data_IF_757277131117
#
_entry.id   IF_757277131117
#
_cell.length_a   1.000
_cell.length_b   1.000
_cell.length_c   1.000
_cell.angle_alpha   90.00
_cell.angle_beta   90.00
_cell.angle_gamma   90.00
#
_symmetry.space_group_name_H-M   'P 1'
#
loop_
_entity.id
_entity.type
_entity.pdbx_description
1 polymer ?
#
# COMPACT_ATOMS: atom_id res chain seq x y z
N UNK A 1 -41.54 50.38 9.33
CA UNK A 1 -42.76 50.18 8.84
C UNK A 1 -43.53 49.95 9.42
N UNK A 2 -44.42 50.53 10.40
CA UNK A 2 -45.55 50.62 11.09
C UNK A 2 -45.90 49.57 12.44
N UNK A 3 -45.41 49.98 13.49
CA UNK A 3 -46.63 51.01 14.30
C UNK A 3 -47.97 50.14 14.39
N UNK A 4 -48.59 50.15 15.75
CA UNK A 4 -49.00 50.85 16.56
C UNK A 4 -49.61 49.88 17.44
N UNK A 5 -49.01 50.29 18.90
CA UNK A 5 -49.69 51.09 19.75
C UNK A 5 -51.34 50.79 20.24
N UNK A 6 -51.70 51.20 21.57
CA UNK A 6 -52.64 52.22 22.36
C UNK A 6 -53.79 51.42 22.88
N UNK A 7 -53.98 51.68 23.81
CA UNK A 7 -54.16 52.21 24.82
C UNK A 7 -55.43 52.06 26.10
N UNK A 8 -55.30 51.96 27.09
CA UNK A 8 -55.47 52.86 28.17
C UNK A 8 -56.87 53.06 28.33
N UNK A 9 -57.15 53.65 29.84
CA UNK A 9 -58.56 54.31 30.59
C UNK A 9 -59.69 53.63 30.89
N UNK A 10 -60.27 53.94 32.47
CA UNK A 10 -59.44 55.02 32.99
C UNK A 10 -60.92 54.88 33.86
N UNK A 11 -60.86 55.21 34.88
CA UNK A 11 -61.63 56.28 35.79
C UNK A 11 -62.95 55.18 36.95
N UNK A 12 -62.50 55.82 38.11
CA UNK A 12 -63.01 56.14 38.72
C UNK A 12 -64.75 55.99 39.57
N UNK A 13 -64.98 56.54 40.80
CA UNK A 13 -65.16 57.24 41.61
C UNK A 13 -66.18 57.01 42.25
N UNK A 14 -65.88 57.35 43.85
CA UNK A 14 -67.62 57.72 44.59
C UNK A 14 -68.17 56.94 45.34
N UNK A 15 -68.79 56.73 46.47
CA UNK A 15 -68.78 58.28 47.58
C UNK A 15 -68.61 57.84 49.01
N UNK A 16 -67.98 58.41 49.93
CA UNK A 16 -68.50 59.07 51.27
C UNK A 16 -70.35 58.89 51.84
N UNK A 17 -70.36 58.32 52.46
CA UNK A 17 -71.36 58.89 53.98
C UNK A 17 -71.83 58.00 54.66
N UNK A 18 -71.78 58.20 55.77
CA UNK A 18 -72.03 57.18 57.31
C UNK A 18 -71.65 57.18 58.80
N UNK A 19 -71.25 58.84 59.17
CA UNK A 19 -70.95 58.75 60.07
C UNK A 19 -72.38 58.25 61.15
N UNK A 20 -71.41 58.15 62.23
CA UNK A 20 -72.50 58.59 63.51
C UNK A 20 -73.45 57.87 63.82
N UNK A 21 -73.19 56.84 64.65
CA UNK A 21 -74.14 56.14 65.51
C UNK A 21 -73.87 54.89 66.97
N UNK A 22 -73.16 55.25 67.52
CA UNK A 22 -73.11 54.00 68.91
C UNK A 22 -72.07 53.31 69.35
N UNK A 23 -71.27 54.45 70.07
CA UNK A 23 -70.21 54.31 70.78
C UNK A 23 -71.18 54.06 72.49
N UNK A 24 -71.59 52.61 72.66
CA UNK A 24 -71.31 52.79 73.76
C UNK A 24 -71.76 50.55 74.17
N UNK A 25 -71.90 50.08 72.85
CA UNK A 25 -72.09 48.14 73.17
C UNK A 25 -70.94 47.82 72.96
N UNK A 26 -69.77 48.36 72.71
CA UNK A 26 -68.15 47.52 72.11
C UNK A 26 -67.73 47.41 74.30
N UNK A 27 -67.89 47.99 74.91
CA UNK A 27 -67.06 47.91 76.34
C UNK A 27 -67.29 46.23 77.04
N UNK A 28 -68.57 45.83 76.90
CA UNK A 28 -69.04 44.91 77.57
C UNK A 28 -68.82 43.22 76.90
N UNK A 29 -68.70 43.70 75.68
CA UNK A 29 -68.40 41.92 75.08
C UNK A 29 -67.14 42.35 74.67
N UNK A 30 -65.89 43.04 75.01
CA UNK A 30 -64.57 42.79 75.09
C UNK A 30 -64.05 41.85 75.37
N UNK A 31 -64.51 41.72 77.04
CA UNK A 31 -64.01 41.09 78.33
C UNK A 31 -64.30 39.83 78.14
N UNK A 32 -65.33 39.69 77.78
CA UNK A 32 -65.58 38.05 77.93
C UNK A 32 -65.26 37.36 76.32
N UNK A 33 -65.01 37.98 75.46
CA UNK A 33 -63.83 37.53 73.93
C UNK A 33 -62.26 37.17 74.37
N UNK A 34 -61.88 37.75 75.42
CA UNK A 34 -60.26 38.22 75.78
C UNK A 34 -60.05 36.77 76.61
N UNK A 35 -60.79 36.30 77.16
CA UNK A 35 -60.72 34.81 77.99
C UNK A 35 -60.86 33.61 76.95
N UNK A 36 -61.35 33.56 75.90
CA UNK A 36 -61.81 32.31 75.21
C UNK A 36 -60.81 32.31 73.97
N UNK A 37 -59.95 32.95 73.61
CA UNK A 37 -58.85 32.67 72.78
C UNK A 37 -57.72 32.42 73.28
N UNK A 38 -57.03 32.32 74.65
CA UNK A 38 -55.85 31.99 75.28
C UNK A 38 -55.94 30.03 74.81
N UNK A 39 -55.91 29.58 73.65
CA UNK A 39 -55.58 28.66 72.87
C UNK A 39 -54.17 28.03 73.11
N UNK A 40 -54.35 27.33 74.34
CA UNK A 40 -52.59 26.85 74.84
C UNK A 40 -52.09 26.62 73.05
N UNK A 41 -50.74 27.31 72.83
CA UNK A 41 -50.15 27.00 71.99
C UNK A 41 -49.70 25.22 72.23
N UNK A 42 -50.21 24.66 71.45
CA UNK A 42 -49.99 23.23 71.31
C UNK A 42 -48.57 23.07 70.14
N UNK A 43 -47.39 22.91 70.74
CA UNK A 43 -46.11 22.57 70.46
C UNK A 43 -46.71 21.33 69.41
N UNK A 44 -46.84 21.70 67.92
CA UNK A 44 -46.85 20.91 66.90
C UNK A 44 -45.72 20.07 67.13
N UNK A 45 -45.62 18.70 67.84
CA UNK A 45 -44.72 17.76 67.68
C UNK A 45 -44.65 17.42 66.48
N UNK A 46 -44.27 17.86 65.62
CA UNK A 46 -43.77 17.74 64.17
C UNK A 46 -43.30 16.11 64.04
N UNK A 47 -44.22 15.05 63.98
CA UNK A 47 -43.30 13.93 63.75
C UNK A 47 -42.08 13.61 62.97
N UNK A 48 -40.80 12.97 63.95
CA UNK A 48 -39.85 13.10 63.00
C UNK A 48 -40.34 12.47 61.45
N UNK A 49 -40.02 13.07 60.94
CA UNK A 49 -39.65 12.57 59.29
C UNK A 49 -38.85 11.33 59.43
N UNK A 50 -39.32 10.25 59.14
CA UNK A 50 -38.07 8.98 58.71
C UNK A 50 -37.39 9.58 57.77
N UNK A 51 -36.62 9.46 57.52
CA UNK A 51 -35.17 9.38 56.99
C UNK A 51 -34.32 8.42 56.40
N UNK A 52 -33.96 7.53 55.10
CA UNK A 52 -33.20 6.62 55.36
C UNK A 52 -31.88 6.87 55.17
N UNK A 53 -30.94 6.82 55.74
CA UNK A 53 -29.52 7.00 56.08
C UNK A 53 -28.57 6.31 55.12
N UNK A 54 -27.61 6.68 54.56
CA UNK A 54 -26.64 5.90 53.64
C UNK A 54 -25.37 6.40 54.56
N UNK A 55 -24.43 5.03 54.66
CA UNK A 55 -23.34 5.68 55.26
C UNK A 55 -22.62 5.75 54.07
N UNK A 56 -21.36 6.54 53.93
CA UNK A 56 -20.78 6.98 52.71
C UNK A 56 -19.51 6.34 53.01
N UNK A 57 -19.00 5.76 52.02
CA UNK A 57 -17.07 5.71 52.40
C UNK A 57 -16.49 6.47 51.18
N UNK A 58 -15.32 7.02 51.59
CA UNK A 58 -14.75 8.10 50.84
C UNK A 58 -14.33 6.84 49.70
N UNK A 59 -14.07 7.29 48.34
CA UNK A 59 -13.19 7.11 46.93
C UNK A 59 -12.24 8.17 46.54
N UNK A 60 -11.00 6.90 46.41
CA UNK A 60 -9.97 8.03 46.12
C UNK A 60 -9.66 7.91 44.61
N UNK A 61 -10.22 7.54 43.88
CA UNK A 61 -10.40 6.66 42.40
C UNK A 61 -11.29 6.50 41.94
N UNK A 62 -11.87 6.40 40.88
CA UNK A 62 -12.89 5.84 40.06
C UNK A 62 -12.45 5.79 38.23
N UNK A 63 -13.00 4.84 37.96
CA UNK A 63 -12.80 4.15 36.68
C UNK A 63 -13.51 5.06 35.86
N UNK A 64 -13.48 5.87 34.35
CA UNK A 64 -13.78 6.25 33.68
C UNK A 64 -13.54 5.64 32.04
N UNK A 65 -14.81 5.04 31.66
CA UNK A 65 -14.12 4.46 30.38
C UNK A 65 -14.87 5.36 29.49
N UNK A 66 -13.58 6.06 28.13
CA UNK A 66 -13.79 6.86 27.29
C UNK A 66 -13.81 6.43 25.92
N UNK A 67 -14.42 6.57 24.74
CA UNK A 67 -14.43 5.83 23.56
C UNK A 67 -13.89 7.03 22.73
N UNK A 68 -13.06 6.29 22.34
CA UNK A 68 -12.25 7.16 20.82
C UNK A 68 -12.77 7.22 19.74
N UNK A 69 -13.07 7.45 18.62
CA UNK A 69 -13.69 7.07 17.19
C UNK A 69 -12.76 7.38 16.24
N UNK A 70 -12.43 6.43 15.11
CA UNK A 70 -11.66 6.25 14.23
C UNK A 70 -12.26 5.40 13.14
N UNK A 71 -11.42 5.10 11.96
CA UNK A 71 -11.63 4.23 11.24
C UNK A 71 -11.12 2.71 11.02
N UNK A 72 -11.80 2.00 10.07
CA UNK A 72 -11.05 0.57 9.61
C UNK A 72 -10.78 1.13 8.52
N UNK A 73 -9.42 1.04 8.19
CA UNK A 73 -8.24 1.25 6.81
C UNK A 73 -7.65 -0.21 6.31
N UNK A 74 -8.07 0.01 5.21
CA UNK A 74 -7.18 -1.34 4.52
C UNK A 74 -5.38 -0.92 4.26
N UNK A 75 -4.46 -2.11 4.92
CA UNK A 75 -3.67 -2.08 4.91
C UNK A 75 -2.37 -1.61 3.99
N UNK A 76 -3.11 -2.11 2.70
CA UNK A 76 -2.25 -1.42 1.48
C UNK A 76 -3.76 -1.37 0.58
N UNK A 77 -3.22 -0.21 -0.16
CA UNK A 77 -4.39 0.66 -1.36
C UNK A 77 -3.48 0.71 -2.59
N UNK A 78 -3.78 0.57 -3.50
CA UNK A 78 -3.34 0.83 -4.85
C UNK A 78 -3.62 0.99 -6.19
N UNK A 79 -3.42 2.03 -6.63
CA UNK A 79 -4.05 2.29 -8.13
C UNK A 79 -3.36 1.72 -8.83
N UNK A 80 -4.00 1.15 -9.41
CA UNK A 80 -2.71 0.06 -10.41
C UNK A 80 -2.85 0.59 -11.52
N UNK A 81 -2.03 0.77 -12.54
CA UNK A 81 -2.22 1.33 -14.42
C UNK A 81 -0.69 0.98 -15.01
N UNK A 82 -1.06 0.98 -15.96
CA UNK A 82 -0.20 0.57 -17.19
C UNK A 82 1.17 1.41 -17.30
N UNK A 83 2.79 0.82 -17.45
CA UNK A 83 3.65 1.32 -17.47
C UNK A 83 3.50 2.12 -18.83
N UNK A 84 2.95 2.17 -19.79
CA UNK A 84 2.80 2.28 -20.92
C UNK A 84 0.93 2.62 -21.24
N UNK A 85 1.16 3.36 -22.82
CA UNK A 85 0.01 3.63 -23.48
C UNK A 85 -0.26 2.30 -24.08
N UNK A 86 -1.23 1.68 -24.20
CA UNK A 86 -2.22 1.44 -25.16
C UNK A 86 -3.87 0.70 -24.87
N UNK A 87 -3.97 0.24 -26.10
CA UNK A 87 -5.80 -0.17 -26.41
C UNK A 87 -5.67 -1.56 -25.54
N UNK A 88 -6.65 -1.08 -24.75
CA UNK A 88 -7.19 -2.25 -23.51
C UNK A 88 -7.87 -3.44 -24.23
N UNK A 89 -7.42 -4.35 -24.62
CA UNK A 89 -8.14 -5.41 -25.16
C UNK A 89 -9.33 -6.81 -24.07
N UNK A 90 -9.28 -6.44 -23.02
CA UNK A 90 -9.47 -6.92 -22.26
C UNK A 90 -9.47 -6.93 -20.58
N UNK A 91 -10.24 -6.59 -19.68
CA UNK A 91 -10.17 -6.49 -18.31
C UNK A 91 -11.15 -7.80 -17.60
N UNK A 92 -9.55 -8.26 -16.79
CA UNK A 92 -10.41 -9.90 -15.75
C UNK A 92 -11.41 -9.62 -15.25
N UNK A 93 -11.76 -8.57 -14.32
CA UNK A 93 -12.00 -8.89 -13.14
C UNK A 93 -12.78 -7.21 -12.72
N UNK A 94 -14.15 -7.55 -12.39
CA UNK A 94 -15.32 -6.64 -12.58
C UNK A 94 -15.10 -5.85 -10.63
N UNK A 95 -15.54 -5.29 -10.29
CA UNK A 95 -15.63 -4.29 -8.85
C UNK A 95 -16.25 -5.39 -8.23
N UNK A 96 -15.49 -5.51 -6.70
CA UNK A 96 -15.99 -6.23 -5.64
C UNK A 96 -15.30 -7.78 -5.77
N UNK A 97 -14.83 -8.10 -6.79
CA UNK A 97 -14.11 -9.54 -6.89
C UNK A 97 -12.76 -9.57 -6.20
N UNK A 98 -12.33 -10.82 -5.65
CA UNK A 98 -11.68 -11.12 -5.43
C UNK A 98 -10.40 -11.31 -6.22
N UNK A 99 -9.13 -11.30 -5.99
CA UNK A 99 -7.78 -11.48 -7.20
C UNK A 99 -6.64 -11.68 -6.39
N UNK A 100 -6.16 -13.18 -6.96
CA UNK A 100 -5.00 -13.57 -6.23
C UNK A 100 -3.86 -12.56 -6.51
N UNK A 101 -3.05 -12.85 -5.58
CA UNK A 101 -1.36 -11.81 -6.02
C UNK A 101 -0.72 -12.85 -7.33
N UNK A 102 -0.18 -12.15 -7.81
CA UNK A 102 0.51 -12.42 -9.37
C UNK A 102 -0.66 -12.50 -10.07
N UNK A 103 -2.06 -12.27 -10.37
CA UNK A 103 -2.99 -12.76 -11.15
C UNK A 103 -3.35 -11.55 -12.31
N UNK A 104 -3.77 -11.60 -13.43
CA UNK A 104 -3.71 -10.72 -14.57
C UNK A 104 -4.49 -9.99 -14.17
N UNK A 105 -5.17 -8.99 -14.24
CA UNK A 105 -6.47 -8.04 -14.07
C UNK A 105 -6.82 -6.93 -15.63
N UNK A 106 -5.98 -6.75 -16.28
CA UNK A 106 -6.27 -5.93 -17.63
C UNK A 106 -5.25 -6.76 -18.55
N UNK A 107 -4.94 -6.20 -19.89
CA UNK A 107 -4.10 -6.62 -21.11
C UNK A 107 -4.26 -5.29 -22.24
N UNK A 108 -3.52 -5.41 -22.28
CA UNK A 108 -3.10 -4.36 -23.63
C UNK A 108 -3.21 -4.95 -24.73
N UNK A 109 -3.08 -4.19 -26.01
CA UNK A 109 -3.19 -4.83 -27.49
C UNK A 109 -1.50 -4.93 -27.80
N UNK A 110 -1.02 -5.99 -27.49
CA UNK A 110 0.33 -6.60 -28.22
C UNK A 110 0.41 -7.30 -29.60
N UNK A 111 -0.57 -6.94 -30.56
CA UNK A 111 -0.25 -8.10 -31.83
C UNK A 111 1.09 -6.84 -32.50
N UNK A 112 1.13 -5.81 -32.35
CA UNK A 112 2.19 -5.05 -33.19
C UNK A 112 3.63 -5.51 -32.36
N UNK A 113 4.06 -5.42 -31.28
CA UNK A 113 4.89 -5.76 -30.30
C UNK A 113 5.27 -7.27 -30.62
N UNK A 114 4.48 -8.51 -30.77
CA UNK A 114 4.54 -9.54 -31.25
C UNK A 114 4.80 -10.09 -32.66
N UNK A 115 4.59 -9.34 -33.24
CA UNK A 115 4.77 -9.14 -34.72
C UNK A 115 6.38 -8.53 -35.34
N UNK A 116 7.12 -7.71 -34.24
CA UNK A 116 7.91 -7.04 -34.24
C UNK A 116 8.75 -8.13 -33.11
N UNK A 117 8.50 -8.91 -32.34
CA UNK A 117 9.12 -10.08 -32.00
C UNK A 117 9.42 -11.05 -33.07
N UNK A 118 8.68 -11.51 -33.67
CA UNK A 118 8.89 -12.70 -34.70
C UNK A 118 9.91 -12.22 -35.98
N UNK A 119 9.96 -10.94 -35.91
CA UNK A 119 10.65 -10.25 -36.98
C UNK A 119 12.30 -10.48 -36.52
N UNK A 120 12.27 -9.91 -35.20
CA UNK A 120 13.86 -10.01 -34.46
C UNK A 120 13.89 -11.25 -34.34
N UNK A 121 13.26 -12.32 -33.74
CA UNK A 121 13.57 -13.84 -34.45
C UNK A 121 13.75 -14.43 -35.29
N UNK A 122 13.68 -13.72 -36.39
CA UNK A 122 13.85 -14.65 -37.89
C UNK A 122 15.38 -13.62 -38.05
N UNK A 123 15.24 -12.35 -37.52
CA UNK A 123 16.88 -11.83 -37.53
C UNK A 123 17.92 -12.75 -36.83
N UNK A 124 17.82 -12.62 -35.72
CA UNK A 124 18.72 -13.63 -34.78
C UNK A 124 19.27 -14.90 -35.60
N UNK A 125 18.21 -15.63 -36.37
CA UNK A 125 18.31 -16.65 -36.18
C UNK A 125 19.25 -16.44 -38.03
N UNK A 126 19.10 -15.41 -38.84
CA UNK A 126 19.83 -15.17 -40.08
C UNK A 126 21.13 -14.66 -39.74
N UNK A 127 21.66 -14.05 -38.31
CA UNK A 127 22.53 -13.78 -37.68
C UNK A 127 23.44 -14.97 -37.19
N UNK A 128 22.62 -15.77 -36.51
CA UNK A 128 22.94 -17.41 -36.02
C UNK A 128 23.77 -18.14 -37.06
N UNK A 129 23.06 -17.92 -38.42
CA UNK A 129 23.28 -18.74 -39.69
C UNK A 129 24.82 -18.56 -40.13
N UNK A 130 24.87 -17.35 -40.01
CA UNK A 130 26.12 -16.58 -40.72
C UNK A 130 26.91 -16.48 -39.54
N UNK A 131 26.82 -16.22 -38.42
CA UNK A 131 27.96 -16.94 -37.00
C UNK A 131 28.60 -18.36 -37.69
N UNK A 132 27.98 -19.32 -37.24
CA UNK A 132 27.63 -20.49 -37.84
C UNK A 132 28.47 -21.16 -39.52
N UNK A 133 28.33 -20.24 -40.45
CA UNK A 133 29.15 -20.25 -41.31
C UNK A 133 30.73 -19.79 -41.14
N UNK A 134 30.33 -18.52 -40.76
CA UNK A 134 32.09 -18.43 -40.16
C UNK A 134 33.11 -19.41 -39.07
N UNK A 135 32.25 -19.75 -38.60
CA UNK A 135 32.67 -20.79 -37.16
C UNK A 135 33.32 -22.10 -38.32
N UNK A 136 32.45 -22.34 -39.08
CA UNK A 136 32.54 -23.62 -39.98
C UNK A 136 33.60 -23.67 -40.88
N UNK A 137 34.15 -22.33 -41.24
CA UNK A 137 34.75 -22.09 -42.39
C UNK A 137 35.20 -22.40 -43.76
N UNK A 138 36.01 -22.70 -44.33
CA UNK A 138 35.97 -23.25 -45.80
C UNK A 138 35.87 -24.61 -46.25
N UNK A 139 34.83 -24.69 -46.72
CA UNK A 139 34.83 -26.10 -47.43
C UNK A 139 35.50 -27.17 -47.28
N UNK A 140 35.30 -28.17 -47.34
CA UNK A 140 36.20 -29.40 -46.97
C UNK A 140 36.92 -29.47 -49.10
N UNK A 141 36.35 -29.09 -49.97
CA UNK A 141 36.19 -28.96 -51.11
C UNK A 141 37.51 -28.35 -51.36
N UNK A 142 37.35 -26.90 -50.93
CA UNK A 142 38.22 -25.80 -51.29
C UNK A 142 40.01 -26.24 -50.70
N UNK A 143 39.41 -26.45 -49.26
CA UNK A 143 40.44 -26.91 -48.65
C UNK A 143 41.35 -28.33 -49.47
N UNK A 144 40.93 -29.00 -49.89
CA UNK A 144 41.32 -30.44 -50.48
C UNK A 144 41.72 -29.94 -52.00
N UNK A 145 41.38 -28.74 -52.84
CA UNK A 145 41.92 -28.18 -53.98
C UNK A 145 43.20 -27.61 -53.36
N UNK A 146 43.23 -26.47 -52.31
CA UNK A 146 44.75 -25.91 -52.26
C UNK A 146 45.45 -26.74 -51.80
N UNK A 147 44.91 -28.13 -50.78
CA UNK A 147 46.47 -28.98 -50.38
C UNK A 147 46.60 -29.58 -51.89
N UNK A 148 46.16 -30.00 -53.10
CA UNK A 148 46.27 -30.64 -54.45
C UNK A 148 47.25 -29.96 -55.51
N UNK A 149 47.13 -28.40 -55.10
CA UNK A 149 47.91 -27.45 -55.74
C UNK A 149 48.91 -27.49 -55.29
N UNK A 150 48.98 -27.46 -53.34
CA UNK A 150 50.70 -27.72 -52.85
C UNK A 150 51.31 -29.00 -53.29
N UNK A 151 50.63 -30.06 -53.47
CA UNK A 151 51.34 -31.03 -53.40
C UNK A 151 51.71 -31.50 -54.90
N UNK A 152 51.08 -30.31 -55.98
CA UNK A 152 51.74 -30.61 -57.43
C UNK A 152 52.69 -29.55 -57.82
N UNK A 153 52.77 -28.51 -56.68
CA UNK A 153 54.14 -27.53 -57.36
C UNK A 153 55.35 -28.01 -56.27
N UNK A 154 55.26 -29.15 -54.77
CA UNK A 154 56.02 -30.06 -54.39
C UNK A 154 57.07 -31.10 -54.88
N UNK A 155 55.88 -31.62 -56.43
CA UNK A 155 56.23 -32.12 -57.17
C UNK A 155 57.03 -31.68 -57.75
N UNK A 156 56.42 -30.66 -58.83
CA UNK A 156 57.61 -29.78 -59.84
C UNK A 156 58.55 -29.47 -59.51
N UNK A 157 58.86 -28.47 -58.19
CA UNK A 157 60.29 -28.33 -57.11
C UNK A 157 60.78 -29.60 -57.21
N UNK A 158 60.43 -30.67 -56.40
CA UNK A 158 61.07 -32.02 -56.59
C UNK A 158 62.19 -32.34 -57.65
N UNK A 159 61.56 -31.80 -58.79
CA UNK A 159 61.70 -32.35 -60.20
C UNK A 159 62.77 -31.55 -60.78
N UNK A 160 62.98 -29.75 -60.66
CA UNK A 160 63.53 -29.34 -60.48
C UNK A 160 64.41 -28.86 -59.81
N UNK A 161 64.28 -29.01 -58.61
CA UNK A 161 65.55 -29.61 -57.53
C UNK A 161 66.71 -30.49 -58.20
N UNK A 162 65.97 -31.91 -58.30
CA UNK A 162 66.91 -33.07 -59.30
C UNK A 162 67.72 -32.38 -60.54
N UNK A 163 66.75 -31.38 -61.30
CA UNK A 163 67.53 -31.43 -63.00
C UNK A 163 68.57 -29.96 -62.31
N UNK A 164 68.36 -29.30 -61.64
CA UNK A 164 69.53 -28.32 -61.09
C UNK A 164 70.56 -28.71 -60.75
N UNK A 165 70.73 -29.96 -59.56
CA UNK A 165 72.15 -30.38 -58.62
C UNK A 165 72.54 -30.93 -60.10
N UNK A 166 71.65 -31.93 -61.17
CA UNK A 166 72.38 -32.44 -62.00
C UNK A 166 73.08 -31.58 -63.08
N UNK A 167 72.51 -30.25 -63.59
CA UNK A 167 73.27 -29.71 -63.99
C UNK A 167 74.24 -28.50 -63.37
N UNK A 168 74.29 -28.53 -62.31
CA UNK A 168 74.94 -28.02 -61.54
C UNK A 168 76.22 -29.05 -61.48
N UNK A 169 76.44 -30.26 -61.30
CA UNK A 169 77.86 -30.99 -61.77
C UNK A 169 78.09 -30.97 -63.02
N UNK A 170 77.61 -31.08 -63.51
CA UNK A 170 77.81 -30.76 -65.14
C UNK A 170 78.77 -29.45 -65.41
N UNK A 171 78.10 -28.58 -65.03
CA UNK A 171 79.14 -27.02 -64.86
C UNK A 171 80.40 -26.93 -64.07
N UNK A 172 80.03 -27.68 -63.00
CA UNK A 172 81.44 -27.97 -62.43
C UNK A 172 82.35 -28.84 -62.93
N UNK A 173 82.09 -29.67 -63.94
CA UNK A 173 82.74 -30.54 -64.64
C UNK A 173 83.00 -29.83 -66.18
N UNK A 174 82.51 -28.91 -66.37
CA UNK A 174 83.00 -27.92 -67.56
C UNK A 174 82.03 -28.31 -68.85
N UNK A 175 80.84 -28.88 -68.75
CA UNK A 175 80.42 -29.60 -69.58
C UNK A 175 78.72 -29.00 -69.82
N UNK A 176 78.52 -28.14 -69.69
CA UNK A 176 77.28 -26.75 -69.91
C UNK A 176 77.64 -25.55 -69.81
N UNK A 177 77.04 -24.37 -70.33
CA UNK A 177 77.47 -23.25 -69.75
C UNK A 177 76.55 -22.64 -68.55
N UNK A 178 77.71 -21.62 -68.11
CA UNK A 178 76.85 -20.89 -67.32
C UNK A 178 75.40 -20.84 -67.25
N UNK A 179 74.94 -20.03 -68.50
CA UNK A 179 73.71 -19.61 -69.16
C UNK A 179 72.43 -20.87 -68.76
N UNK A 180 73.11 -22.03 -68.64
CA UNK A 180 71.96 -23.22 -68.87
C UNK A 180 72.21 -23.52 -67.71
N UNK A 181 72.65 -23.66 -66.91
CA UNK A 181 72.82 -24.10 -65.15
C UNK A 181 71.86 -22.70 -64.90
N UNK A 182 72.39 -21.41 -65.08
CA UNK A 182 71.40 -20.04 -64.21
C UNK A 182 70.08 -20.84 -65.00
N UNK A 183 69.59 -20.59 -65.83
CA UNK A 183 68.34 -21.21 -66.26
C UNK A 183 67.11 -22.10 -65.59
N UNK A 184 67.76 -23.20 -64.87
CA UNK A 184 67.23 -24.51 -64.33
C UNK A 184 67.58 -23.95 -62.95
N UNK A 185 68.43 -23.14 -62.64
CA UNK A 185 68.73 -22.42 -60.68
C UNK A 185 67.52 -21.54 -60.85
N UNK A 186 67.35 -20.72 -61.64
CA UNK A 186 66.20 -19.56 -62.01
C UNK A 186 64.60 -20.28 -61.96
N UNK A 187 64.70 -20.92 -62.95
CA UNK A 187 63.19 -22.60 -62.62
C UNK A 187 63.00 -23.09 -61.62
N UNK A 188 63.66 -24.00 -60.64
CA UNK A 188 63.66 -23.93 -59.53
C UNK A 188 63.36 -23.05 -58.10
N UNK A 189 63.91 -21.69 -58.17
CA UNK A 189 63.30 -20.47 -57.60
C UNK A 189 62.47 -19.95 -57.85
N UNK A 190 62.07 -19.98 -58.53
CA UNK A 190 60.59 -19.24 -59.26
C UNK A 190 59.38 -20.47 -58.82
N UNK A 191 59.91 -22.00 -59.06
CA UNK A 191 59.00 -22.68 -58.59
C UNK A 191 58.91 -22.96 -57.10
N UNK A 192 59.98 -22.29 -56.37
CA UNK A 192 59.80 -22.21 -54.71
C UNK A 192 59.39 -21.46 -54.30
N UNK A 193 59.11 -19.81 -54.99
CA UNK A 193 58.37 -19.01 -54.58
C UNK A 193 56.77 -19.23 -55.01
N UNK A 194 56.59 -19.68 -56.20
CA UNK A 194 54.91 -20.34 -56.45
C UNK A 194 54.35 -21.46 -55.28
N UNK A 195 55.24 -22.73 -54.58
CA UNK A 195 54.89 -23.27 -53.88
C UNK A 195 54.78 -22.72 -52.22
N UNK A 196 55.57 -21.44 -52.10
CA UNK A 196 55.40 -20.92 -50.74
C UNK A 196 54.11 -19.94 -50.72
N UNK A 197 53.81 -19.54 -52.00
CA UNK A 197 52.59 -18.67 -52.23
C UNK A 197 51.27 -19.60 -52.23
N UNK A 198 51.56 -20.79 -52.46
CA UNK A 198 50.41 -21.80 -52.57
C UNK A 198 50.22 -22.17 -50.85
N UNK A 199 51.32 -22.64 -50.51
CA UNK A 199 51.71 -22.60 -49.10
C UNK A 199 50.79 -21.87 -47.77
N UNK A 200 50.90 -20.70 -48.36
CA UNK A 200 49.99 -19.50 -47.74
C UNK A 200 48.36 -19.23 -47.88
N UNK A 201 48.53 -19.59 -48.85
CA UNK A 201 46.60 -20.13 -49.57
C UNK A 201 45.91 -20.68 -49.00
N UNK A 202 47.00 -22.13 -49.07
CA UNK A 202 46.34 -23.32 -47.54
C UNK A 202 46.05 -22.83 -46.82
N UNK A 203 47.12 -22.09 -46.05
CA UNK A 203 46.66 -21.66 -44.59
C UNK A 203 45.83 -21.14 -44.69
N UNK A 204 45.68 -19.47 -45.18
CA UNK A 204 44.71 -18.99 -45.30
C UNK A 204 43.39 -19.38 -45.37
N UNK A 205 43.07 -20.78 -46.23
CA UNK A 205 41.72 -21.38 -46.13
C UNK A 205 41.38 -22.38 -45.15
N UNK A 206 42.84 -22.58 -44.59
CA UNK A 206 42.64 -23.72 -43.12
C UNK A 206 42.31 -23.13 -41.87
N UNK A 207 42.95 -21.70 -41.78
CA UNK A 207 42.75 -20.91 -40.72
C UNK A 207 40.99 -20.25 -40.57
N UNK A 208 40.67 -20.07 -41.74
CA UNK A 208 39.05 -19.63 -42.16
C UNK A 208 39.20 -18.19 -41.71
N UNK A 209 37.69 -17.89 -40.95
CA UNK A 209 37.33 -16.60 -40.96
C UNK A 209 38.32 -16.27 -39.83
N UNK A 210 38.75 -14.96 -39.30
CA UNK A 210 39.38 -14.32 -38.44
C UNK A 210 38.80 -14.48 -37.24
N UNK A 211 39.03 -14.27 -36.37
CA UNK A 211 38.55 -14.57 -34.87
C UNK A 211 38.06 -13.09 -34.44
N UNK A 212 38.29 -11.98 -35.01
CA UNK A 212 37.60 -10.92 -34.86
C UNK A 212 36.44 -10.83 -35.85
N UNK A 213 36.43 -11.55 -37.03
CA UNK A 213 35.17 -11.22 -37.70
C UNK A 213 33.97 -12.44 -36.97
N UNK A 214 34.63 -13.53 -36.35
CA UNK A 214 33.92 -14.50 -35.97
C UNK A 214 33.48 -13.83 -34.16
N UNK A 215 34.26 -12.46 -33.29
CA UNK A 215 33.70 -12.05 -32.61
C UNK A 215 32.59 -10.69 -32.87
N UNK A 216 32.89 -10.60 -33.59
CA UNK A 216 31.81 -9.17 -34.14
C UNK A 216 30.87 -9.94 -34.22
N UNK A 217 30.40 -10.72 -34.68
CA UNK A 217 28.99 -11.38 -35.42
C UNK A 217 28.40 -12.35 -34.21
N UNK A 218 29.32 -12.54 -33.36
CA UNK A 218 29.04 -13.17 -32.23
C UNK A 218 28.00 -11.91 -31.21
N UNK A 219 28.83 -10.82 -31.10
CA UNK A 219 28.56 -9.47 -31.09
C UNK A 219 27.02 -8.93 -31.21
N UNK A 220 27.18 -9.16 -32.99
CA UNK A 220 25.66 -8.62 -33.43
C UNK A 220 24.84 -9.81 -32.78
N UNK A 221 24.80 -10.46 -32.51
CA UNK A 221 23.80 -11.68 -32.05
C UNK A 221 23.28 -10.95 -30.86
N UNK A 222 24.06 -11.37 -30.23
CA UNK A 222 24.00 -10.58 -28.86
C UNK A 222 22.97 -9.65 -28.55
N UNK A 223 23.56 -8.56 -29.38
CA UNK A 223 22.87 -7.10 -29.23
C UNK A 223 21.57 -7.50 -29.90
N UNK A 224 20.75 -8.36 -30.97
CA UNK A 224 20.19 -8.67 -31.52
C UNK A 224 18.73 -9.70 -30.27
N UNK A 225 19.69 -10.17 -29.79
CA UNK A 225 19.04 -10.98 -28.03
C UNK A 225 18.66 -10.11 -27.62
N UNK A 226 19.38 -9.09 -26.96
CA UNK A 226 18.89 -7.82 -25.76
C UNK A 226 18.10 -7.33 -26.27
N UNK A 227 18.01 -6.97 -27.46
CA UNK A 227 16.83 -6.21 -28.61
C UNK A 227 15.29 -7.20 -28.03
N UNK A 228 15.45 -8.10 -28.29
CA UNK A 228 14.19 -9.41 -28.10
C UNK A 228 13.96 -9.48 -26.59
N UNK A 229 14.72 -9.17 -25.49
CA UNK A 229 14.83 -9.58 -24.14
C UNK A 229 14.14 -8.50 -23.96
N UNK A 230 14.55 -7.16 -24.04
CA UNK A 230 13.10 -5.75 -24.13
C UNK A 230 12.39 -5.75 -24.33
N UNK A 231 11.72 -6.25 -25.70
CA UNK A 231 10.65 -6.29 -26.27
C UNK A 231 9.74 -7.51 -25.44
N UNK A 232 10.19 -8.37 -25.64
CA UNK A 232 9.57 -9.33 -24.39
C UNK A 232 9.08 -8.66 -22.70
N UNK A 233 10.03 -7.87 -22.13
CA UNK A 233 9.97 -7.07 -20.92
C UNK A 233 8.73 -6.05 -21.26
N UNK A 234 8.71 -5.74 -22.26
CA UNK A 234 7.49 -4.38 -23.06
C UNK A 234 6.16 -5.54 -22.67
N UNK A 235 6.27 -6.54 -23.68
CA UNK A 235 5.04 -7.20 -23.89
C UNK A 235 4.77 -7.89 -22.37
N UNK A 236 5.04 -8.05 -21.27
CA UNK A 236 5.36 -8.99 -20.07
C UNK A 236 4.50 -7.35 -19.66
N UNK A 237 5.02 -6.61 -19.64
CA UNK A 237 4.33 -5.23 -18.90
C UNK A 237 2.84 -4.79 -19.43
N UNK A 238 2.54 -5.31 -20.73
CA UNK A 238 1.35 -4.93 -21.17
C UNK A 238 0.17 -5.65 -20.27
N UNK A 239 0.56 -6.81 -19.38
CA UNK A 239 -0.18 -7.69 -18.37
C UNK A 239 0.13 -6.48 -17.30
N UNK A 240 -1.29 -5.91 -17.06
CA UNK A 240 -1.78 -5.43 -15.61
C UNK A 240 -1.87 -6.49 -14.52
N UNK A 241 -0.98 -6.80 -13.81
CA UNK A 241 -0.97 -7.83 -12.48
C UNK A 241 -1.15 -7.25 -11.01
N UNK A 242 -2.07 -8.31 -10.13
CA UNK A 242 -2.60 -7.50 -9.01
C UNK A 242 -0.65 -7.86 -8.28
N UNK A 243 -0.43 -7.10 -7.25
CA UNK A 243 0.96 -6.98 -6.45
C UNK A 243 0.58 -7.66 -5.55
N UNK A 244 -0.63 -7.73 -4.62
CA UNK A 244 -1.03 -8.82 -4.04
C UNK A 244 -2.58 -9.38 -4.05
N UNK A 245 -2.65 -10.13 -2.67
CA UNK A 245 -3.99 -10.70 -2.88
C UNK A 245 -5.39 -9.78 -2.14
N UNK A 246 -5.96 -8.97 -2.97
CA UNK A 246 -7.22 -7.83 -2.71
C UNK A 246 -8.13 -8.24 -3.25
N UNK A 247 -9.38 -7.09 -3.45
CA UNK A 247 -10.50 -6.30 -3.65
C UNK A 247 -10.68 -5.72 -4.47
N UNK A 248 -10.74 -5.60 -6.15
CA UNK A 248 -11.01 -4.79 -6.76
C UNK A 248 -12.23 -3.44 -6.40
N UNK A 249 -11.64 -2.59 -5.68
CA UNK A 249 -12.57 -1.18 -5.39
C UNK A 249 -13.26 -0.83 -6.33
N UNK A 250 -12.30 0.19 -7.46
CA UNK A 250 -12.93 0.67 -8.24
C UNK A 250 -12.02 -0.12 -9.89
N UNK A 251 -12.82 0.18 -11.07
CA UNK A 251 -12.66 0.13 -12.19
C UNK A 251 -13.09 1.55 -13.17
N UNK A 252 -11.82 2.00 -13.60
CA UNK A 252 -11.80 3.55 -14.20
C UNK A 252 -11.63 3.85 -15.50
N UNK A 253 -11.10 2.30 -15.86
CA UNK A 253 -11.24 1.95 -17.77
C UNK A 253 -12.22 0.39 -18.29
N UNK A 254 -12.65 0.65 -19.09
CA UNK A 254 -13.41 -0.35 -19.85
C UNK A 254 -12.38 -0.72 -21.21
N UNK A 255 -12.44 -2.28 -21.76
CA UNK A 255 -12.30 -2.80 -22.69
C UNK A 255 -12.38 -2.17 -24.16
N UNK A 256 -11.57 -2.05 -24.92
CA UNK A 256 -11.75 -0.76 -26.41
C UNK A 256 -11.43 0.57 -25.82
N UNK A 257 -10.99 0.87 -24.44
CA UNK A 257 -10.65 1.97 -24.23
C UNK A 257 -8.95 2.35 -24.63
N UNK A 258 -8.42 3.31 -24.35
CA UNK A 258 -7.18 3.91 -24.69
C UNK A 258 -6.69 3.87 -23.24
N UNK A 259 -5.46 3.50 -22.73
CA UNK A 259 -4.86 3.30 -21.28
C UNK A 259 -3.90 4.31 -21.54
N UNK A 260 -3.39 5.56 -20.74
CA UNK A 260 -2.42 6.45 -20.92
C UNK A 260 -1.25 5.81 -19.71
N UNK A 261 -0.14 6.04 -19.89
CA UNK A 261 0.74 5.29 -19.20
C UNK A 261 0.88 6.36 -17.98
N UNK A 262 0.87 5.31 -16.51
CA UNK A 262 0.41 6.27 -15.29
C UNK A 262 -0.87 6.02 -14.96
N UNK A 263 -1.81 6.14 -16.04
CA UNK A 263 -3.50 6.08 -15.28
C UNK A 263 -3.92 5.00 -14.82
N UNK A 264 -4.35 5.20 -14.13
CA UNK A 264 -5.09 4.46 -12.96
C UNK A 264 -6.14 3.13 -13.30
N UNK A 265 -5.91 2.49 -13.76
CA UNK A 265 -7.37 1.34 -14.48
C UNK A 265 -8.15 0.87 -13.74
N UNK A 266 -7.49 0.19 -12.56
CA UNK A 266 -8.23 -0.22 -10.99
C UNK A 266 -7.76 0.00 -10.00
N UNK A 267 -8.14 0.65 -8.86
CA UNK A 267 -8.19 -0.02 -7.39
C UNK A 267 -8.01 -1.14 -6.80
N UNK A 268 -6.86 -1.73 -6.57
CA UNK A 268 -6.73 -2.96 -5.52
C UNK A 268 -6.89 -2.34 -3.86
N UNK A 269 -7.83 -3.23 -3.29
CA UNK A 269 -7.45 -2.89 -1.58
C UNK A 269 -7.28 -4.33 -1.19
N UNK A 270 -6.59 -4.11 -0.05
CA UNK A 270 -6.57 -5.19 0.42
C UNK A 270 -7.36 -5.48 1.28
N UNK A 271 -8.16 -6.89 1.68
CA UNK A 271 -9.15 -7.20 2.66
C UNK A 271 -8.69 -7.90 3.56
N UNK A 272 -7.01 -8.68 3.98
CA UNK A 272 -7.13 -9.76 4.93
C UNK A 272 -6.77 -8.92 6.10
N UNK A 273 -5.76 -8.19 6.11
CA UNK A 273 -5.35 -7.36 7.62
C UNK A 273 -6.03 -6.08 7.65
N UNK A 274 -7.13 -5.99 8.01
CA UNK A 274 -7.26 -4.13 8.35
C UNK A 274 -6.48 -3.89 9.38
N UNK A 275 -5.88 -2.61 9.48
CA UNK A 275 -5.69 -1.51 10.55
C UNK A 275 -7.02 -0.14 10.90
N UNK A 276 -6.61 -0.09 12.19
CA UNK A 276 -7.54 1.09 12.98
C UNK A 276 -6.77 2.07 12.84
N UNK A 277 -7.20 3.14 12.75
CA UNK A 277 -6.98 4.62 12.70
C UNK A 277 -7.78 5.35 13.18
N UNK A 278 -7.45 5.72 14.63
CA UNK A 278 -8.50 6.39 15.78
C UNK A 278 -7.39 7.45 15.77
N UNK A 279 -7.83 8.81 16.30
CA UNK A 279 -7.68 9.85 16.73
C UNK A 279 -7.95 10.07 17.97
N UNK A 280 -6.79 9.95 18.95
CA UNK A 280 -6.43 9.88 20.48
C UNK A 280 -5.86 11.68 21.13
N UNK A 281 -6.65 12.19 21.97
CA UNK A 281 -5.67 13.04 22.57
C UNK A 281 -4.30 13.01 23.22
N UNK A 282 -3.68 13.47 23.36
CA UNK A 282 -2.45 13.79 23.63
C UNK A 282 -2.22 13.06 25.21
N UNK A 283 -3.17 13.84 25.74
CA UNK A 283 -3.29 13.01 27.30
C UNK A 283 -3.22 11.53 27.42
N UNK A 284 -3.54 10.68 26.31
CA UNK A 284 -4.53 9.49 26.43
C UNK A 284 -3.24 8.76 25.63
N UNK A 285 -2.64 9.56 24.56
CA UNK A 285 -1.23 8.87 23.95
C UNK A 285 -0.23 8.40 24.56
N UNK A 286 0.13 9.33 25.58
CA UNK A 286 1.21 8.69 26.43
C UNK A 286 0.47 7.86 27.56
N UNK A 287 -0.26 7.19 27.91
CA UNK A 287 -0.24 5.96 28.59
C UNK A 287 -1.24 5.05 27.71
N UNK A 288 -0.91 5.06 26.01
CA UNK A 288 -1.21 3.99 25.62
C UNK A 288 0.52 3.66 24.99
N UNK A 289 1.32 2.63 25.24
CA UNK A 289 2.34 1.89 24.52
C UNK A 289 2.10 0.79 23.19
N UNK A 290 2.86 0.94 22.12
CA UNK A 290 3.22 -0.07 21.14
C UNK A 290 3.54 -1.62 21.61
N UNK A 291 2.65 -2.49 20.97
CA UNK A 291 2.60 -3.75 21.28
C UNK A 291 1.29 -4.00 22.48
N UNK A 292 0.79 -2.95 23.26
CA UNK A 292 -0.33 -3.22 23.77
C UNK A 292 -1.34 -3.56 23.23
N UNK A 293 -1.87 -4.59 23.86
CA UNK A 293 -3.26 -5.02 23.69
C UNK A 293 -4.40 -4.00 23.85
N UNK A 294 -5.58 -3.41 22.98
CA UNK A 294 -6.54 -2.38 23.42
C UNK A 294 -7.88 -3.42 23.03
N UNK A 295 -8.94 -2.75 23.54
CA UNK A 295 -10.31 -3.15 22.90
C UNK A 295 -10.82 -2.44 22.09
N UNK A 296 -11.34 -2.43 20.99
CA UNK A 296 -11.72 -2.13 19.99
C UNK A 296 -13.21 -2.41 19.64
N UNK A 297 -14.35 -1.65 19.25
CA UNK A 297 -15.52 -1.92 19.18
C UNK A 297 -15.82 -1.35 17.82
N UNK A 298 -16.10 -2.28 16.48
CA UNK A 298 -16.88 -2.49 15.51
C UNK A 298 -18.07 -2.52 15.21
N UNK A 299 -19.20 -2.19 15.23
CA UNK A 299 -20.63 -1.88 15.40
C UNK A 299 -20.52 -2.65 16.16
N UNK A 300 -21.23 -3.86 16.68
CA UNK A 300 -22.04 -4.37 17.93
C UNK A 300 -21.21 -5.21 18.47
N UNK A 301 -19.35 -5.37 17.73
CA UNK A 301 -18.96 -6.13 18.35
C UNK A 301 -17.99 -5.62 19.18
N UNK A 302 -16.94 -6.48 19.47
CA UNK A 302 -15.70 -6.32 20.23
C UNK A 302 -14.71 -6.99 20.04
N UNK A 303 -13.76 -6.61 19.13
CA UNK A 303 -12.62 -6.73 18.97
C UNK A 303 -10.69 -6.37 19.75
N UNK A 304 -10.13 -7.25 19.80
CA UNK A 304 -9.16 -6.98 20.43
C UNK A 304 -7.89 -6.86 19.50
N UNK A 305 -7.61 -6.05 19.41
CA UNK A 305 -6.40 -5.10 18.52
C UNK A 305 -4.71 -5.22 19.17
N UNK A 306 -3.75 -4.44 18.84
CA UNK A 306 -2.67 -4.56 19.24
C UNK A 306 -2.06 -3.02 18.62
N UNK A 307 -1.84 -2.52 19.51
CA UNK A 307 -1.12 -0.89 18.73
C UNK A 307 0.26 -1.09 18.18
N UNK A 308 -0.16 -0.91 16.67
CA UNK A 308 1.34 -1.12 16.29
C UNK A 308 2.44 -0.07 15.97
N UNK A 309 1.38 0.98 15.45
CA UNK A 309 2.18 2.46 16.07
C UNK A 309 1.36 3.62 16.11
N UNK A 310 2.04 4.90 16.67
CA UNK A 310 1.18 6.07 16.84
C UNK A 310 2.03 6.92 16.03
N UNK A 311 1.43 7.58 15.09
CA UNK A 311 1.62 8.85 14.16
C UNK A 311 2.38 9.90 14.96
N UNK A 312 3.60 10.17 14.35
CA UNK A 312 3.71 11.24 15.13
C UNK A 312 3.44 13.02 15.17
N UNK A 313 2.79 12.79 13.87
CA UNK A 313 1.76 13.89 12.83
C UNK A 313 0.71 14.21 13.92
N UNK A 314 0.25 15.68 14.40
CA UNK A 314 -1.02 15.53 15.16
C UNK A 314 -1.95 16.54 14.01
N UNK A 315 -2.83 15.96 14.21
CA UNK A 315 -4.27 16.46 13.07
C UNK A 315 -4.67 17.76 13.91
N UNK A 316 -4.39 18.93 13.75
CA UNK A 316 -4.04 20.04 14.51
C UNK A 316 -5.65 20.98 14.17
N UNK A 317 -6.59 20.32 13.31
CA UNK A 317 -7.77 20.94 13.74
C UNK A 317 -8.89 20.18 14.60
N UNK A 318 -8.19 18.61 14.97
CA UNK A 318 -9.27 17.67 16.37
C UNK A 318 -7.72 17.83 17.45
N UNK A 319 -6.90 18.09 17.46
CA UNK A 319 -5.93 17.95 18.42
C UNK A 319 -5.20 16.76 18.66
N UNK A 320 -5.45 16.00 18.20
CA UNK A 320 -5.72 14.35 17.69
C UNK A 320 -4.13 14.12 17.47
N UNK A 321 -3.57 12.75 18.20
CA UNK A 321 -2.29 12.05 17.35
C UNK A 321 -3.29 10.63 17.31
N UNK A 322 -2.88 10.29 15.82
CA UNK A 322 -3.44 8.89 15.27
C UNK A 322 -3.26 7.73 16.01
N UNK A 323 -4.05 7.11 16.26
CA UNK A 323 -3.43 5.80 17.07
C UNK A 323 -3.43 4.52 16.01
N UNK A 324 -2.31 3.60 15.27
CA UNK A 324 -2.58 2.73 14.34
C UNK A 324 -2.68 1.81 15.08
N UNK A 325 -3.70 0.51 15.41
CA UNK A 325 -4.20 -0.68 15.64
C UNK A 325 -4.19 -1.49 14.66
N UNK A 326 -3.88 -2.98 15.07
CA UNK A 326 -3.95 -4.11 13.94
C UNK A 326 -4.72 -4.95 14.81
N UNK A 327 -5.96 -5.70 14.39
CA UNK A 327 -6.77 -6.81 15.02
C UNK A 327 -6.24 -8.03 15.36
N UNK A 328 -6.16 -8.60 16.59
CA UNK A 328 -5.20 -9.82 16.75
C UNK A 328 -5.84 -11.12 15.86
N UNK A 329 -7.20 -11.39 15.58
CA UNK A 329 -7.97 -12.60 15.10
C UNK A 329 -8.90 -11.68 14.00
N UNK A 330 -8.86 -11.09 13.36
CA UNK A 330 -9.64 -10.06 12.34
C UNK A 330 -11.60 -10.90 11.89
N UNK A 331 -10.88 -12.27 12.17
CA UNK A 331 -12.17 -13.00 12.07
C UNK A 331 -12.83 -13.49 13.09
N UNK A 332 -12.42 -13.05 14.43
CA UNK A 332 -12.86 -13.26 15.46
C UNK A 332 -13.28 -11.94 16.06
N UNK A 333 -14.70 -11.99 16.85
CA UNK A 333 -15.27 -10.93 17.40
C UNK A 333 -16.07 -11.70 18.64
N UNK A 334 -15.90 -10.59 20.16
CA UNK A 334 -17.14 -11.38 20.76
C UNK A 334 -18.22 -10.48 20.55
N UNK A 335 -19.76 -11.24 20.89
CA UNK A 335 -20.48 -9.93 20.68
C UNK A 335 -21.07 -9.61 22.26
N UNK A 336 -20.95 -8.05 22.46
CA UNK A 336 -21.63 -7.72 23.51
C UNK A 336 -22.67 -7.93 23.94
N UNK A 337 -24.17 -8.61 23.29
CA UNK A 337 -25.11 -9.06 23.87
C UNK A 337 -24.92 -10.00 24.77
N UNK A 338 -24.10 -11.61 24.17
CA UNK A 338 -24.04 -12.55 24.47
C UNK A 338 -22.64 -12.86 25.24
N UNK A 339 -21.84 -12.14 25.39
CA UNK A 339 -20.15 -12.25 25.42
C UNK A 339 -19.71 -14.00 24.57
N UNK A 340 -20.58 -13.89 23.37
CA UNK A 340 -19.70 -15.37 22.67
C UNK A 340 -18.91 -14.80 21.80
N UNK A 341 -17.72 -15.76 21.21
CA UNK A 341 -16.62 -15.14 19.88
C UNK A 341 -17.62 -16.29 19.15
N UNK A 342 -17.72 -15.26 18.17
CA UNK A 342 -18.16 -15.90 16.62
C UNK A 342 -16.97 -15.40 15.64
N UNK A 343 -16.75 -16.62 14.63
CA UNK A 343 -16.29 -16.39 14.10
C UNK A 343 -17.01 -15.74 12.60
N UNK A 344 -16.40 -14.35 12.33
CA UNK A 344 -17.21 -13.08 11.41
C UNK A 344 -16.63 -12.81 10.33
N UNK A 345 -17.13 -12.17 9.75
CA UNK A 345 -16.53 -11.77 8.26
C UNK A 345 -15.74 -10.63 8.72
N UNK A 346 -14.31 -10.11 8.03
CA UNK A 346 -13.10 -9.36 8.17
C UNK A 346 -14.17 -7.69 7.95
N UNK A 347 -13.73 -6.81 9.34
CA UNK A 347 -14.58 -5.99 9.26
C UNK A 347 -13.99 -5.20 8.09
N UNK A 348 -15.02 -4.54 7.27
CA UNK A 348 -14.39 -3.74 5.88
C UNK A 348 -14.01 -2.41 6.05
N UNK A 349 -13.03 -2.08 5.52
CA UNK A 349 -12.67 -0.40 5.43
C UNK A 349 -13.75 0.42 5.22
N UNK A 350 -13.45 1.28 5.72
CA UNK A 350 -14.21 2.82 6.02
C UNK A 350 -15.32 2.30 7.13
N UNK A 351 -15.61 1.04 7.90
CA UNK A 351 -16.31 1.38 8.87
C UNK A 351 -15.93 2.10 10.30
N UNK A 352 -16.71 2.14 11.16
CA UNK A 352 -16.86 3.22 12.42
C UNK A 352 -15.59 2.41 13.62
N UNK A 353 -14.65 2.47 14.02
CA UNK A 353 -13.69 1.69 14.95
C UNK A 353 -14.06 2.54 16.19
N UNK A 354 -14.39 2.29 17.62
CA UNK A 354 -14.28 2.75 18.90
C UNK A 354 -13.27 1.68 19.34
N UNK A 355 -12.32 3.02 19.80
CA UNK A 355 -11.42 2.68 20.81
C UNK A 355 -11.81 2.47 22.63
N UNK A 356 -11.96 1.61 23.25
CA UNK A 356 -11.90 1.77 24.25
C UNK A 356 -11.18 2.01 25.55
N UNK A 357 -10.83 3.02 26.00
CA UNK A 357 -9.73 3.42 26.85
C UNK A 357 -10.21 3.46 28.31
N UNK A 358 -10.31 3.01 29.28
CA UNK A 358 -10.12 2.69 30.86
C UNK A 358 -9.21 3.53 31.65
N UNK A 359 -9.47 4.48 32.18
CA UNK A 359 -8.78 5.80 32.59
C UNK A 359 -9.24 6.08 34.18
N UNK A 360 -8.33 5.80 34.92
CA UNK A 360 -8.58 5.64 36.78
C UNK A 360 -8.47 7.42 36.51
N UNK A 361 -9.33 8.08 37.11
CA UNK A 361 -9.01 9.49 38.08
C UNK A 361 -9.01 9.52 39.54
N UNK A 362 -7.84 10.33 39.64
CA UNK A 362 -7.82 10.29 41.22
C UNK A 362 -8.85 11.57 41.76
N UNK A 363 -9.69 11.17 42.98
CA UNK A 363 -10.52 12.01 43.39
C UNK A 363 -10.57 11.90 44.90
N UNK A 364 -10.92 12.58 45.46
CA UNK A 364 -11.46 12.78 46.56
C UNK A 364 -12.79 12.99 46.85
N UNK A 365 -13.43 11.96 47.47
CA UNK A 365 -15.38 12.29 47.53
C UNK A 365 -15.95 11.42 47.58
N UNK A 366 -17.49 11.00 47.82
CA UNK A 366 -18.16 9.99 48.22
C UNK A 366 -19.10 9.67 47.05
N UNK A 367 -19.31 8.07 46.87
CA UNK A 367 -20.11 8.30 45.55
C UNK A 367 -22.03 8.25 46.26
N UNK A 368 -22.96 9.37 45.88
CA UNK A 368 -24.16 9.41 46.35
C UNK A 368 -25.18 8.99 45.06
N UNK A 369 -26.13 8.18 45.69
CA UNK A 369 -27.36 7.75 44.91
C UNK A 369 -27.76 9.01 44.60
N UNK A 370 -28.38 9.25 43.35
CA UNK A 370 -28.96 10.44 42.56
C UNK A 370 -30.12 11.00 43.40
N UNK A 371 -30.76 9.77 44.48
CA UNK A 371 -32.21 10.25 45.00
C UNK A 371 -31.47 10.86 46.19
N UNK A 372 -30.51 10.75 46.59
CA UNK A 372 -29.94 11.29 47.61
C UNK A 372 -29.76 13.02 47.65
N UNK A 373 -29.91 13.42 46.46
CA UNK A 373 -29.66 14.87 45.94
C UNK A 373 -30.57 15.68 45.76
N UNK A 374 -31.12 16.79 46.53
CA UNK A 374 -31.89 17.55 46.50
C UNK A 374 -31.75 19.14 45.59
N UNK A 375 -32.71 18.97 44.47
CA UNK A 375 -32.24 20.09 43.68
C UNK A 375 -32.26 21.62 44.48
N UNK A 376 -31.28 22.24 45.23
CA UNK A 376 -31.29 23.85 46.07
C UNK A 376 -31.46 24.91 44.76
N UNK A 377 -31.51 25.87 45.05
CA UNK A 377 -31.95 27.40 44.51
C UNK A 377 -30.72 27.43 44.03
N UNK A 378 -30.94 28.16 42.82
CA UNK A 378 -29.37 28.36 41.48
C UNK A 378 -29.09 27.07 40.99
N UNK A 379 -30.03 26.27 40.53
CA UNK A 379 -29.67 24.76 40.17
C UNK A 379 -28.63 23.93 40.39
N UNK A 380 -27.68 24.18 42.00
CA UNK A 380 -27.24 23.49 42.83
C UNK A 380 -27.99 22.70 43.02
N UNK A 381 -27.06 21.21 43.09
CA UNK A 381 -27.27 20.23 44.44
C UNK A 381 -26.98 20.45 45.45
N UNK A 382 -27.82 19.95 46.79
CA UNK A 382 -27.65 19.55 47.91
C UNK A 382 -27.75 18.22 48.33
N UNK A 383 -27.11 18.32 49.49
CA UNK A 383 -27.36 16.80 50.80
C UNK A 383 -27.43 16.93 51.64
N UNK A 384 -28.05 16.28 52.55
CA UNK A 384 -28.19 16.74 54.04
C UNK A 384 -27.09 15.24 54.41
N UNK A 385 -26.39 16.17 55.53
CA UNK A 385 -25.53 14.93 56.04
C UNK A 385 -25.95 15.06 57.89
N UNK A 386 -26.25 14.18 58.53
CA UNK A 386 -26.25 13.83 60.03
C UNK A 386 -25.20 13.83 60.55
N UNK A 387 -25.00 14.92 61.28
CA UNK A 387 -23.69 14.71 62.56
C UNK A 387 -24.24 13.73 63.38
N UNK A 388 -23.18 13.22 64.21
CA UNK A 388 -23.10 12.11 65.23
C UNK A 388 -23.63 12.74 66.50
N UNK A 389 -24.06 14.14 66.78
CA UNK A 389 -24.44 14.54 68.02
C UNK A 389 -25.91 14.95 67.93
N UNK A 390 -26.78 14.89 67.30
CA UNK A 390 -27.80 14.66 66.86
C UNK A 390 -28.57 16.13 66.49
N UNK A 391 -27.51 16.99 66.20
CA UNK A 391 -28.21 18.41 66.07
C UNK A 391 -28.49 18.53 64.30
#
# INVERSE_FOLDING_TARGET
MNTEKISSIGLQRNYWIGIVASGLVVVGTGVILYQRFALPEQLAITKPLTVSVISLTPVNSYNITRYYTGEVVATRRTDLGFERAGKVIEVLYDRGQVVEAGAVIARLDTQNLQAQLSQLEAQRLRALAQLQELQNGSRREVIASARSQVSDLENQLRLANTRSQRRESLYKEGAVSKEQFEEVAFNRDALSDRLAAAQSQLEEVQNGARIEQINAQAAAVAQIEASILDLEITIAKSNLTAPFRGVIGERNLDEGSVAQAGQAIVRLVESANPELEIGVPFSVVSTLTVGSNQTVEIGDRAYTAIVIAIKPETNLQTRTSTVVLKLQNSSQATNKSNNKTTNLAIPKSGEIARLKVSQTEQIQGFWLPTTALSRGERGLWSCFAIARDGD
#
